data_IF_044481563084
#
_entry.id   IF_044481563084
#
_cell.length_a   1.000
_cell.length_b   1.000
_cell.length_c   1.000
_cell.angle_alpha   90.00
_cell.angle_beta   90.00
_cell.angle_gamma   90.00
#
_symmetry.space_group_name_H-M   'P 1'
#
loop_
_entity.id
_entity.type
_entity.pdbx_description
1 polymer ?
#
# COMPACT_ATOMS: atom_id res chain seq x y z
N UNK A 1 17.46 -23.10 65.41
CA UNK A 1 18.09 -22.16 64.72
C UNK A 1 17.74 -22.06 63.36
N UNK A 2 17.62 -20.79 62.70
CA UNK A 2 17.33 -20.10 61.80
C UNK A 2 16.63 -20.61 60.92
N UNK A 3 15.72 -20.18 59.60
CA UNK A 3 15.00 -20.91 58.33
C UNK A 3 15.78 -19.85 57.37
N UNK A 4 15.17 -20.38 56.11
CA UNK A 4 15.20 -19.59 54.72
C UNK A 4 14.43 -20.20 54.27
N UNK A 5 13.29 -18.99 53.50
CA UNK A 5 12.11 -19.04 52.33
C UNK A 5 13.02 -19.56 50.70
N UNK A 6 12.36 -20.23 50.02
CA UNK A 6 12.49 -20.36 49.17
C UNK A 6 11.77 -21.10 47.68
N UNK A 7 10.37 -20.70 47.38
CA UNK A 7 9.79 -21.76 46.60
C UNK A 7 10.28 -22.18 45.32
N UNK A 8 9.60 -23.31 44.96
CA UNK A 8 9.93 -24.19 43.67
C UNK A 8 9.13 -24.28 43.12
N UNK A 9 8.31 -23.86 41.63
CA UNK A 9 7.85 -24.73 40.70
C UNK A 9 7.16 -25.83 40.77
N UNK A 10 5.84 -25.54 40.95
CA UNK A 10 4.55 -26.44 40.98
C UNK A 10 4.25 -26.58 39.25
N UNK A 11 4.73 -27.82 39.26
CA UNK A 11 4.37 -28.59 37.28
C UNK A 11 3.02 -28.54 36.95
N UNK A 12 2.63 -27.97 36.22
CA UNK A 12 1.42 -27.86 35.62
C UNK A 12 1.62 -29.22 34.73
N UNK A 13 1.01 -30.03 34.41
CA UNK A 13 1.04 -31.06 33.37
C UNK A 13 0.25 -30.88 32.53
N UNK A 14 0.12 -32.14 31.57
CA UNK A 14 -0.34 -32.06 30.24
C UNK A 14 -1.37 -31.72 29.81
N UNK A 15 -2.09 -30.49 30.19
CA UNK A 15 -2.95 -29.80 29.69
C UNK A 15 -3.68 -29.24 28.47
N UNK A 16 -5.01 -29.66 27.89
CA UNK A 16 -5.04 -29.26 26.56
C UNK A 16 -5.47 -27.93 25.65
N UNK A 17 -4.22 -26.92 26.71
CA UNK A 17 -3.85 -25.84 26.50
C UNK A 17 -3.35 -25.17 25.59
N UNK A 18 -1.75 -25.94 25.15
CA UNK A 18 -1.14 -25.46 24.20
C UNK A 18 -1.63 -25.13 22.83
N UNK A 19 -2.32 -26.60 22.58
CA UNK A 19 -2.86 -26.20 20.72
C UNK A 19 -3.84 -25.30 20.67
N UNK A 20 -4.58 -25.11 21.44
CA UNK A 20 -5.50 -23.35 21.59
C UNK A 20 -4.75 -22.26 20.86
N UNK A 21 -3.58 -21.90 21.81
CA UNK A 21 -2.63 -20.87 21.84
C UNK A 21 -2.13 -20.48 20.41
N UNK A 22 -1.72 -22.03 19.90
CA UNK A 22 -0.99 -21.73 18.35
C UNK A 22 -1.99 -21.54 17.51
N UNK A 23 -2.76 -22.03 17.32
CA UNK A 23 -4.41 -22.31 16.26
C UNK A 23 -4.50 -20.42 16.52
N UNK A 24 -5.38 -19.38 17.70
CA UNK A 24 -5.16 -18.17 17.51
C UNK A 24 -4.12 -17.44 17.33
N UNK A 25 -2.71 -17.60 17.40
CA UNK A 25 -1.64 -16.82 17.20
C UNK A 25 -1.67 -17.26 15.57
N UNK A 26 -1.71 -18.36 14.72
CA UNK A 26 -2.13 -18.63 13.44
C UNK A 26 -3.14 -17.80 12.49
N UNK A 27 -3.98 -17.38 13.28
CA UNK A 27 -5.11 -16.59 12.75
C UNK A 27 -5.05 -15.16 12.32
N UNK A 28 -4.03 -14.65 13.36
CA UNK A 28 -3.87 -13.03 12.97
C UNK A 28 -2.79 -12.10 12.03
N UNK A 29 -2.65 -13.54 11.30
CA UNK A 29 -1.88 -13.49 9.78
C UNK A 29 -2.92 -14.15 8.79
N UNK A 30 -3.99 -14.28 8.98
CA UNK A 30 -4.67 -14.66 7.83
C UNK A 30 -5.78 -13.38 6.94
N UNK A 31 -5.18 -12.27 7.51
CA UNK A 31 -6.04 -11.00 6.90
C UNK A 31 -5.31 -10.30 6.09
N UNK A 32 -4.44 -10.68 5.86
CA UNK A 32 -3.03 -10.86 4.81
C UNK A 32 -3.07 -9.54 3.57
N UNK A 33 -3.80 -8.63 3.76
CA UNK A 33 -3.83 -7.15 3.51
C UNK A 33 -1.87 -6.39 3.47
N UNK A 34 -1.41 -6.54 2.06
CA UNK A 34 -0.08 -5.50 2.23
C UNK A 34 -0.15 -4.32 2.16
N UNK A 35 0.52 -3.61 2.83
CA UNK A 35 0.16 -2.36 3.06
C UNK A 35 2.08 -1.64 2.16
N UNK A 36 1.96 -0.85 1.16
CA UNK A 36 2.42 0.05 0.50
C UNK A 36 3.03 1.52 0.77
N UNK A 37 4.02 1.84 1.70
CA UNK A 37 3.88 3.40 1.26
C UNK A 37 3.94 3.92 -0.12
N UNK A 38 2.74 5.34 0.02
CA UNK A 38 2.71 5.72 -1.15
C UNK A 38 3.24 7.25 -1.27
N UNK A 39 3.65 7.43 -2.06
CA UNK A 39 4.04 8.85 -2.33
C UNK A 39 3.71 9.66 -3.51
N UNK A 40 3.33 10.69 -3.67
CA UNK A 40 2.82 11.63 -4.89
C UNK A 40 2.83 12.70 -4.58
N UNK A 41 2.38 13.65 -6.08
CA UNK A 41 2.49 14.86 -6.16
C UNK A 41 1.10 15.16 -7.12
N UNK A 42 0.56 16.54 -6.49
CA UNK A 42 -0.63 17.08 -6.70
C UNK A 42 -0.40 18.20 -8.27
N UNK A 43 -0.92 18.10 -9.27
CA UNK A 43 -0.06 19.38 -10.22
C UNK A 43 1.58 19.60 -10.42
N UNK A 44 2.48 18.24 -9.62
CA UNK A 44 3.65 18.35 -9.41
C UNK A 44 4.11 19.75 -8.21
N UNK A 45 3.23 19.89 -7.61
CA UNK A 45 3.57 21.66 -6.77
C UNK A 45 3.23 20.63 -5.09
N UNK A 46 2.19 20.07 -5.21
CA UNK A 46 1.68 19.63 -3.62
C UNK A 46 2.22 18.21 -3.34
N UNK A 47 2.74 17.93 -2.23
CA UNK A 47 3.15 16.67 -2.31
C UNK A 47 2.53 15.60 -0.91
N UNK A 48 1.76 14.46 -1.51
CA UNK A 48 1.14 13.75 -1.19
C UNK A 48 1.25 12.49 -0.57
N UNK A 49 0.95 12.15 0.77
CA UNK A 49 1.69 11.10 0.86
C UNK A 49 0.92 9.87 1.88
N UNK A 50 0.81 8.72 1.99
CA UNK A 50 -0.08 8.10 2.55
C UNK A 50 0.45 6.31 1.87
N UNK A 51 -0.67 5.49 1.95
CA UNK A 51 -0.64 4.29 2.06
C UNK A 51 -1.64 3.25 0.49
N UNK A 52 -1.08 2.25 0.06
CA UNK A 52 -1.90 1.33 -0.80
C UNK A 52 -2.06 0.03 -0.14
N UNK A 53 -3.17 0.09 0.47
CA UNK A 53 -3.80 -0.85 0.56
C UNK A 53 -3.91 -2.73 -0.21
N UNK A 54 -3.14 -3.57 -0.30
CA UNK A 54 -3.79 -4.71 -1.45
C UNK A 54 -4.31 -6.09 -0.83
N UNK A 55 -4.96 -6.21 -1.46
CA UNK A 55 -5.47 -7.67 -0.69
C UNK A 55 -5.28 -8.36 -1.87
N UNK A 56 -4.50 -9.17 -1.64
CA UNK A 56 -3.75 -10.21 -3.04
C UNK A 56 -5.45 -11.53 -3.06
N UNK A 57 -6.53 -11.49 -1.73
CA UNK A 57 -7.30 -12.64 -2.30
C UNK A 57 -8.37 -11.97 -3.27
N UNK A 58 -8.38 -10.97 -3.72
CA UNK A 58 -9.44 -10.17 -4.44
C UNK A 58 -9.05 -9.42 -5.45
N UNK A 59 -7.47 -9.07 -5.35
CA UNK A 59 -7.01 -8.70 -6.23
C UNK A 59 -7.34 -6.76 -6.38
N UNK A 60 -7.89 -6.38 -5.53
CA UNK A 60 -8.51 -5.03 -5.38
C UNK A 60 -7.51 -4.44 -4.18
N UNK A 61 -7.21 -2.79 -4.19
CA UNK A 61 -6.62 -2.42 -3.29
C UNK A 61 -6.99 -0.87 -2.56
N UNK A 62 -7.20 -0.38 -2.01
CA UNK A 62 -7.79 0.72 -0.96
C UNK A 62 -6.47 1.62 -1.13
N UNK A 63 -6.67 2.63 -2.05
CA UNK A 63 -5.27 3.88 -1.99
C UNK A 63 -5.94 4.95 -1.22
N UNK A 64 -5.61 5.42 -0.09
CA UNK A 64 -5.23 6.36 0.63
C UNK A 64 -4.07 7.42 0.74
N UNK A 65 -4.01 8.55 0.26
CA UNK A 65 -3.02 9.76 -0.01
C UNK A 65 -3.74 11.01 0.76
N UNK A 66 -2.49 11.92 1.68
CA UNK A 66 -2.73 12.49 1.92
C UNK A 66 -2.57 13.55 1.56
N UNK A 67 -2.78 15.23 1.17
CA UNK A 67 -1.68 16.39 0.74
C UNK A 67 -0.80 17.14 1.89
N UNK A 68 0.00 17.50 1.92
CA UNK A 68 0.94 17.64 3.27
C UNK A 68 0.34 19.47 3.58
N UNK A 69 0.43 20.11 1.86
CA UNK A 69 -0.11 21.85 2.17
C UNK A 69 -1.33 21.98 2.32
N UNK A 70 -2.07 21.51 1.78
CA UNK A 70 -3.44 21.92 1.34
C UNK A 70 -4.79 20.76 2.46
N UNK A 71 -3.86 20.12 2.96
CA UNK A 71 -4.76 19.18 3.85
C UNK A 71 -6.01 18.27 3.53
N UNK A 72 -5.44 18.16 2.20
CA UNK A 72 -6.98 17.31 1.46
C UNK A 72 -6.60 15.80 1.42
N UNK A 73 -7.91 15.38 1.93
CA UNK A 73 -7.63 13.29 1.38
C UNK A 73 -8.67 12.76 0.47
N UNK A 74 -7.51 12.13 -0.23
CA UNK A 74 -8.15 11.60 -1.72
C UNK A 74 -7.99 9.93 -1.05
N UNK A 75 -9.02 9.24 -1.12
CA UNK A 75 -9.19 8.03 -1.00
C UNK A 75 -10.30 6.94 -2.12
N UNK A 76 -9.80 5.91 -2.08
CA UNK A 76 -10.55 4.55 -3.23
C UNK A 76 -10.78 3.84 -3.15
N UNK A 77 -10.88 2.94 -3.91
CA UNK A 77 -10.69 1.30 -4.75
C UNK A 77 -9.86 1.47 -5.98
N UNK A 78 -9.07 0.84 -6.11
CA UNK A 78 -8.98 0.10 -7.42
C UNK A 78 -8.55 -1.51 -7.50
N UNK A 79 -8.68 -1.61 -8.52
CA UNK A 79 -8.82 -2.96 -9.32
C UNK A 79 -7.80 -3.54 -10.18
N UNK A 80 -7.20 -4.57 -10.10
CA UNK A 80 -5.83 -4.76 -11.31
C UNK A 80 -7.32 -5.48 -12.71
N UNK A 81 -6.35 -4.70 -13.80
CA UNK A 81 -6.99 -4.69 -14.61
C UNK A 81 -6.41 -5.43 -16.48
N UNK A 82 -5.38 -5.61 -15.76
CA UNK A 82 -4.24 -5.92 -17.08
C UNK A 82 -3.25 -6.78 -16.59
N UNK A 83 -2.91 -7.58 -16.71
CA UNK A 83 -1.37 -8.86 -16.57
C UNK A 83 -1.09 -8.69 -17.82
N UNK A 84 0.23 -9.09 -18.23
CA UNK A 84 1.13 -9.17 -19.07
C UNK A 84 1.46 -10.83 -19.05
N UNK A 85 1.21 -11.46 -20.07
CA UNK A 85 1.48 -12.92 -20.21
C UNK A 85 2.58 -13.49 -19.68
N UNK A 86 3.51 -13.85 -19.40
CA UNK A 86 4.47 -14.58 -19.16
C UNK A 86 5.31 -13.78 -18.24
N UNK A 87 4.98 -12.51 -17.24
CA UNK A 87 6.10 -11.49 -16.51
C UNK A 87 5.85 -12.53 -15.09
N UNK A 88 7.09 -13.10 -14.91
CA UNK A 88 7.22 -13.67 -13.78
C UNK A 88 7.91 -12.79 -12.44
N UNK A 89 8.35 -11.05 -12.99
CA UNK A 89 9.16 -10.22 -12.29
C UNK A 89 7.99 -9.44 -11.34
N UNK A 90 6.94 -9.56 -11.97
CA UNK A 90 5.39 -8.77 -11.46
C UNK A 90 5.66 -7.65 -12.18
N UNK A 91 6.20 -6.81 -13.05
CA UNK A 91 6.36 -6.01 -13.76
C UNK A 91 5.19 -5.65 -15.12
N UNK A 92 4.76 -4.44 -15.23
CA UNK A 92 3.78 -4.39 -16.06
C UNK A 92 2.33 -4.63 -15.72
N UNK A 93 2.39 -5.53 -15.06
CA UNK A 93 0.68 -5.59 -14.14
C UNK A 93 -0.06 -4.22 -14.51
N UNK A 94 -1.13 -4.06 -14.24
CA UNK A 94 -1.51 -2.91 -14.28
C UNK A 94 -3.49 -2.74 -13.83
N UNK A 95 -3.53 -1.84 -13.52
CA UNK A 95 -4.98 -1.38 -12.95
C UNK A 95 -5.49 -0.03 -12.85
N UNK A 96 -6.84 0.36 -12.71
CA UNK A 96 -7.54 1.48 -12.48
C UNK A 96 -8.54 1.72 -11.17
N UNK A 97 -8.86 2.60 -10.99
CA UNK A 97 -9.50 2.75 -9.90
C UNK A 97 -10.06 4.67 -10.07
N UNK A 98 -11.19 4.51 -9.03
CA UNK A 98 -11.45 5.85 -8.59
C UNK A 98 -11.03 6.57 -7.43
N UNK A 99 -10.61 7.44 -6.74
CA UNK A 99 -10.09 7.99 -5.64
C UNK A 99 -11.25 9.67 -5.60
N UNK A 100 -11.55 9.67 -4.45
CA UNK A 100 -12.17 10.51 -3.64
C UNK A 100 -11.49 11.67 -3.12
N UNK A 101 -11.44 13.12 -3.32
CA UNK A 101 -11.09 13.98 -2.47
C UNK A 101 -11.93 14.29 -1.51
N UNK A 102 -11.65 14.89 -0.48
CA UNK A 102 -12.01 15.63 0.77
C UNK A 102 -12.44 17.08 0.07
N UNK A 103 -12.35 17.66 -0.80
CA UNK A 103 -12.83 18.53 -1.51
C UNK A 103 -13.48 18.72 -2.60
N UNK A 104 -14.23 17.48 -2.86
CA UNK A 104 -15.37 16.75 -3.67
C UNK A 104 -14.77 16.66 -4.82
N UNK A 105 -13.29 16.63 -5.52
CA UNK A 105 -12.73 15.93 -6.80
C UNK A 105 -13.01 15.09 -6.42
N UNK A 106 -12.76 14.08 -7.79
CA UNK A 106 -12.52 12.74 -8.11
C UNK A 106 -11.87 13.16 -9.01
N UNK A 107 -10.90 11.84 -8.59
CA UNK A 107 -9.67 11.22 -9.78
C UNK A 107 -9.53 10.07 -10.24
N UNK A 108 -9.59 9.72 -11.37
CA UNK A 108 -9.97 8.50 -12.15
C UNK A 108 -8.12 8.40 -12.23
N UNK A 109 -7.62 6.66 -11.86
CA UNK A 109 -6.43 7.12 -11.20
C UNK A 109 -6.33 5.49 -12.39
N UNK A 110 -5.14 5.32 -12.98
CA UNK A 110 -4.33 4.41 -13.53
C UNK A 110 -3.02 3.79 -13.41
N UNK A 111 -3.02 2.50 -12.64
CA UNK A 111 -1.62 2.20 -12.06
C UNK A 111 -0.40 1.15 -12.87
N UNK A 112 0.64 0.90 -12.60
CA UNK A 112 1.28 0.29 -13.19
C UNK A 112 2.76 -0.15 -12.14
N UNK A 113 2.86 -1.70 -12.26
CA UNK A 113 3.96 -1.90 -11.31
C UNK A 113 5.13 -2.43 -11.62
N UNK A 114 6.36 -2.19 -11.25
CA UNK A 114 7.25 -1.73 -12.05
C UNK A 114 7.74 -3.20 -11.47
N UNK A 115 7.55 -4.07 -10.17
CA UNK A 115 7.66 -4.89 -9.46
C UNK A 115 6.73 -5.72 -8.88
N UNK A 116 7.08 -6.55 -7.93
CA UNK A 116 5.90 -6.94 -7.12
C UNK A 116 5.36 -6.22 -5.61
N UNK A 117 6.06 -5.38 -5.33
CA UNK A 117 5.79 -4.18 -4.04
C UNK A 117 6.43 -3.35 -4.58
N UNK A 118 6.89 -2.51 -5.62
CA UNK A 118 6.90 -1.05 -6.35
C UNK A 118 6.06 -0.62 -7.73
N UNK A 119 5.85 0.54 -7.67
CA UNK A 119 5.20 0.58 -9.00
C UNK A 119 4.41 2.42 -9.13
N UNK A 120 4.07 2.50 -9.95
CA UNK A 120 3.42 3.90 -10.15
C UNK A 120 2.06 4.22 -10.56
N UNK A 121 1.43 5.54 -10.18
CA UNK A 121 0.24 5.72 -10.80
C UNK A 121 -0.03 7.24 -11.65
N UNK A 122 -0.75 6.88 -11.95
CA UNK A 122 -1.39 8.50 -13.34
C UNK A 122 -2.78 8.51 -12.82
N UNK A 123 -3.44 9.80 -12.47
CA UNK A 123 -5.13 10.14 -12.18
C UNK A 123 -4.69 11.78 -12.70
N UNK A 124 -5.99 11.89 -13.49
CA UNK A 124 -6.70 12.84 -13.79
C UNK A 124 -8.19 13.40 -13.20
N UNK A 125 -8.27 14.21 -12.64
CA UNK A 125 -9.82 14.31 -12.15
C UNK A 125 -10.48 15.49 -14.04
N UNK A 126 -12.02 15.84 -13.25
CA UNK A 126 -12.69 16.32 -14.31
C UNK A 126 -12.23 17.55 -14.82
N UNK A 127 -11.74 18.18 -14.57
CA UNK A 127 -10.98 20.06 -14.63
C UNK A 127 -9.67 19.37 -15.13
N UNK A 128 -8.92 18.30 -15.70
CA UNK A 128 -7.51 18.38 -16.09
C UNK A 128 -6.62 18.09 -15.39
N UNK A 129 -7.13 18.06 -13.76
CA UNK A 129 -6.17 17.88 -13.01
C UNK A 129 -5.46 16.84 -12.69
N UNK A 130 -3.99 17.11 -12.62
CA UNK A 130 -3.14 15.96 -12.76
C UNK A 130 -2.67 15.31 -11.24
N UNK A 131 -2.72 14.22 -11.15
CA UNK A 131 -2.08 13.61 -9.99
C UNK A 131 -1.10 12.41 -10.43
N UNK A 132 0.21 12.43 -9.66
CA UNK A 132 0.92 11.35 -10.06
C UNK A 132 1.64 10.54 -8.81
N UNK A 133 1.58 9.59 -8.30
CA UNK A 133 2.00 8.65 -7.09
C UNK A 133 2.55 7.39 -7.71
N UNK A 134 3.91 7.12 -6.38
CA UNK A 134 4.40 5.90 -6.34
C UNK A 134 4.11 4.94 -5.22
N UNK A 135 4.33 3.70 -5.10
CA UNK A 135 4.05 3.06 -4.05
C UNK A 135 5.31 2.12 -3.89
N UNK A 136 5.71 1.75 -2.66
CA UNK A 136 6.32 0.96 -2.19
C UNK A 136 7.62 0.92 -1.99
N UNK A 137 8.02 2.77 -2.20
CA UNK A 137 9.40 3.22 -2.61
C UNK A 137 9.45 4.01 -0.76
N UNK A 138 11.25 4.32 -0.43
CA UNK A 138 11.10 5.39 0.47
C UNK A 138 10.68 6.69 0.09
N UNK A 139 10.93 7.55 0.91
CA UNK A 139 10.55 8.93 0.69
C UNK A 139 11.51 9.72 -0.29
N UNK A 140 12.86 9.33 -0.16
CA UNK A 140 13.65 10.14 -1.04
C UNK A 140 14.13 9.25 -2.65
N UNK A 141 13.74 8.25 -2.48
CA UNK A 141 13.56 7.54 -4.02
C UNK A 141 12.49 7.75 -4.65
N UNK A 142 10.95 7.88 -3.65
CA UNK A 142 10.07 7.92 -4.63
C UNK A 142 9.98 9.65 -4.86
N UNK A 143 10.36 10.39 -4.25
CA UNK A 143 10.50 11.62 -5.13
C UNK A 143 11.21 12.18 -6.04
N UNK A 144 12.32 11.42 -5.83
CA UNK A 144 13.57 11.51 -7.05
C UNK A 144 12.79 10.59 -8.30
N UNK A 145 12.03 9.50 -8.35
CA UNK A 145 11.69 8.81 -9.06
C UNK A 145 10.64 9.75 -9.92
N UNK A 146 9.48 10.45 -8.94
CA UNK A 146 8.49 11.20 -9.34
C UNK A 146 8.99 12.46 -10.23
N UNK A 147 10.17 12.62 -9.94
CA UNK A 147 10.77 14.01 -10.82
C UNK A 147 11.32 13.92 -12.38
N UNK A 148 12.20 12.49 -11.57
CA UNK A 148 13.45 11.49 -13.07
C UNK A 148 12.59 11.24 -13.90
N UNK A 149 12.12 9.64 -13.05
CA UNK A 149 11.94 8.53 -14.48
C UNK A 149 10.48 8.71 -14.71
N UNK A 150 9.65 8.88 -13.75
CA UNK A 150 8.04 9.21 -13.83
C UNK A 150 8.09 9.79 -16.25
N UNK A 151 8.12 11.18 -15.38
CA UNK A 151 8.20 12.08 -16.96
C UNK A 151 8.75 11.32 -17.95
N UNK A 152 9.28 10.61 -17.85
CA UNK A 152 10.24 10.03 -19.25
C UNK A 152 9.16 8.37 -19.43
N UNK A 153 8.87 7.96 -18.24
CA UNK A 153 8.26 6.79 -19.09
C UNK A 153 7.15 6.92 -19.08
N UNK A 154 6.34 7.93 -18.85
CA UNK A 154 4.26 8.97 -19.47
C UNK A 154 4.86 8.92 -21.06
N UNK A 155 5.79 9.93 -21.23
CA UNK A 155 6.18 10.25 -23.14
C UNK A 155 6.59 9.07 -23.69
N UNK A 156 7.12 7.69 -23.14
CA UNK A 156 7.28 6.77 -23.93
C UNK A 156 5.93 6.07 -24.10
N UNK A 157 4.96 6.43 -23.10
CA UNK A 157 3.56 5.76 -23.80
C UNK A 157 2.63 6.83 -24.59
N UNK A 158 2.81 7.24 -25.01
CA UNK A 158 2.00 8.38 -25.77
C UNK A 158 2.83 7.69 -27.30
#
# INVERSE_FOLDING_TARGET
>A
MEGKEGGSMENFGPGSSGLVLCVAVACVFLSGCVKFPTFGSYYYRDVLVGTADYNPFSGTSYIQVDSRVHKVRCEGNSHGSYAPLFSLHGAGYGGEGELKCSDGRIFRVQWATLSWGTGYGVGRDRDGGRMTFVYGMEENEAENFLQKELPVILKRSE
#
